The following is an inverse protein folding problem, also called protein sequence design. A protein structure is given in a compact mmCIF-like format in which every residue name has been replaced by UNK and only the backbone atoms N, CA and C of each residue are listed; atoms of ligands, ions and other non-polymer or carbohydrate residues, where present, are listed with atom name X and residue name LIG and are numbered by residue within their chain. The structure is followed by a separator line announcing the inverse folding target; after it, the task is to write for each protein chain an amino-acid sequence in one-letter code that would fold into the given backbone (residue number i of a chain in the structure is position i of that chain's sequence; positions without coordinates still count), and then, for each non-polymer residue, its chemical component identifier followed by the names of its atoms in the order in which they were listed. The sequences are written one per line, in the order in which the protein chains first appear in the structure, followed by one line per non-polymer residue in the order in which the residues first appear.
data_IF_375421789636
#
_entry.id   IF_375421789636
#
_cell.length_a   1.000
_cell.length_b   1.000
_cell.length_c   1.000
_cell.angle_alpha   90.00
_cell.angle_beta   90.00
_cell.angle_gamma   90.00
#
_symmetry.space_group_name_H-M   'P 1'
#
loop_
_entity.id
_entity.type
_entity.pdbx_description
1 polymer ?
#
# COMPACT_ATOMS: atom_id res chain seq x y z
N UNK A 1 6.72 -2.91 -33.56
CA UNK A 1 6.40 -2.98 -32.42
C UNK A 1 6.82 -3.89 -31.51
N UNK A 2 6.80 -5.41 -32.07
CA UNK A 2 7.38 -6.25 -30.80
C UNK A 2 9.24 -6.14 -30.67
N UNK A 3 10.06 -5.30 -31.12
CA UNK A 3 11.34 -4.58 -30.32
C UNK A 3 10.84 -3.74 -29.83
N UNK A 4 10.29 -2.60 -29.81
CA UNK A 4 9.87 -1.32 -29.03
C UNK A 4 9.22 -2.33 -27.59
N UNK A 5 8.63 -3.22 -27.79
CA UNK A 5 7.58 -3.42 -26.80
C UNK A 5 8.64 -4.49 -26.16
N UNK A 6 9.70 -4.82 -26.15
CA UNK A 6 10.99 -5.73 -25.82
C UNK A 6 11.91 -4.69 -24.75
N UNK A 7 12.54 -3.54 -25.47
CA UNK A 7 13.10 -2.26 -25.06
C UNK A 7 12.26 -2.03 -24.14
N UNK A 8 11.24 -1.39 -23.80
CA UNK A 8 10.63 -0.63 -23.07
C UNK A 8 10.78 -1.61 -21.48
N UNK A 9 10.40 -2.98 -21.91
CA UNK A 9 10.68 -3.69 -20.37
C UNK A 9 11.81 -4.06 -19.89
N UNK A 10 12.91 -4.44 -21.11
CA UNK A 10 14.61 -4.36 -20.69
C UNK A 10 14.97 -2.82 -19.86
N UNK A 11 14.24 -1.06 -20.54
CA UNK A 11 14.17 -0.60 -19.72
C UNK A 11 14.26 -0.23 -18.27
N UNK A 12 12.95 -0.84 -18.22
CA UNK A 12 12.49 -0.64 -16.24
C UNK A 12 13.64 -1.64 -15.95
N UNK A 13 13.78 -2.90 -16.22
CA UNK A 13 14.06 -3.45 -15.41
C UNK A 13 16.30 -3.04 -15.40
N UNK A 14 16.79 -2.37 -16.59
CA UNK A 14 17.73 -1.69 -16.39
C UNK A 14 17.86 -1.06 -15.28
N UNK A 15 16.65 -0.03 -15.05
CA UNK A 15 16.75 1.23 -13.92
C UNK A 15 15.97 0.35 -12.75
N UNK A 16 15.89 -0.89 -12.48
CA UNK A 16 15.60 -1.96 -11.30
C UNK A 16 14.15 -2.24 -10.49
N UNK A 17 13.34 -2.13 -11.64
CA UNK A 17 12.60 -2.97 -11.53
C UNK A 17 12.72 -4.72 -11.77
N UNK A 18 12.04 -5.52 -11.12
CA UNK A 18 12.15 -6.92 -10.93
C UNK A 18 11.24 -7.30 -11.76
N UNK A 19 10.06 -6.35 -12.32
CA UNK A 19 9.41 -7.45 -13.01
C UNK A 19 8.65 -6.27 -13.80
N UNK A 20 8.44 -6.12 -15.54
CA UNK A 20 7.33 -4.92 -16.46
C UNK A 20 6.74 -5.91 -17.36
N UNK A 21 5.10 -5.77 -17.71
CA UNK A 21 4.59 -5.94 -18.53
C UNK A 21 4.04 -4.79 -18.89
N UNK A 22 3.04 -5.44 -20.45
CA UNK A 22 2.11 -4.29 -21.01
C UNK A 22 0.96 -4.23 -21.05
N UNK A 23 0.37 -3.61 -21.00
CA UNK A 23 -1.01 -3.62 -21.44
C UNK A 23 -1.81 -2.88 -22.30
N UNK A 24 -2.91 -2.94 -22.96
CA UNK A 24 -3.43 -1.80 -23.98
C UNK A 24 -5.14 -1.61 -23.90
N UNK A 25 -5.60 -0.80 -24.28
CA UNK A 25 -7.55 -0.20 -23.86
C UNK A 25 -7.55 -1.36 -24.03
N UNK A 26 -7.62 -2.25 -25.03
CA UNK A 26 -8.02 -3.50 -25.30
C UNK A 26 -8.47 -5.12 -24.25
N UNK A 27 -6.80 -5.00 -23.72
CA UNK A 27 -6.45 -5.38 -22.32
C UNK A 27 -7.13 -5.39 -21.17
N UNK A 28 -7.55 -4.07 -21.08
CA UNK A 28 -8.10 -3.38 -19.97
C UNK A 28 -9.83 -3.10 -20.21
N UNK A 29 -10.10 -3.36 -21.25
CA UNK A 29 -11.31 -3.45 -21.48
C UNK A 29 -12.42 -3.90 -20.20
N UNK A 30 -13.91 -3.76 -19.87
CA UNK A 30 -14.80 -3.85 -18.80
C UNK A 30 -13.96 -3.49 -17.48
N UNK A 31 -12.75 -2.89 -17.60
CA UNK A 31 -12.38 -2.78 -16.16
C UNK A 31 -12.98 -1.22 -15.65
N UNK A 32 -12.80 -0.67 -13.95
CA UNK A 32 -13.26 0.35 -13.26
C UNK A 32 -12.54 1.80 -13.91
N UNK A 33 -12.96 3.09 -13.74
CA UNK A 33 -12.42 4.02 -14.55
C UNK A 33 -10.99 3.95 -14.10
N UNK A 34 -10.13 4.04 -12.84
CA UNK A 34 -9.00 3.77 -12.84
C UNK A 34 -7.90 2.91 -13.66
N UNK A 35 -8.49 2.11 -14.70
CA UNK A 35 -7.90 1.47 -15.82
C UNK A 35 -7.87 1.85 -16.96
N UNK A 36 -8.81 3.30 -16.89
CA UNK A 36 -8.80 4.08 -18.34
C UNK A 36 -7.76 4.59 -18.75
N UNK A 37 -6.66 4.73 -19.20
CA UNK A 37 -5.70 4.97 -20.09
C UNK A 37 -6.20 6.64 -20.35
N UNK A 38 -6.73 6.44 -20.98
CA UNK A 38 -6.86 7.79 -21.76
C UNK A 38 -7.16 9.09 -20.59
N UNK A 39 -7.61 9.19 -19.57
CA UNK A 39 -7.78 10.23 -18.58
C UNK A 39 -6.17 10.59 -18.33
N UNK A 40 -5.06 9.57 -18.17
CA UNK A 40 -4.28 10.44 -17.96
C UNK A 40 -3.03 10.59 -19.24
N UNK A 41 -3.49 10.17 -20.40
CA UNK A 41 -3.05 10.42 -21.82
C UNK A 41 -4.34 10.62 -22.84
N UNK A 42 -5.24 11.33 -23.47
CA UNK A 42 -6.63 10.87 -24.47
C UNK A 42 -5.84 10.15 -25.70
N UNK A 43 -5.06 9.61 -26.26
CA UNK A 43 -4.44 8.97 -27.46
C UNK A 43 -4.13 7.67 -26.89
N UNK A 44 -3.71 7.56 -25.64
CA UNK A 44 -3.33 6.20 -24.96
C UNK A 44 -3.82 4.85 -25.52
N UNK A 45 -2.14 4.56 -26.56
CA UNK A 45 -2.05 2.71 -27.10
C UNK A 45 -1.94 1.64 -26.12
N UNK A 46 -0.87 2.32 -25.42
CA UNK A 46 -0.59 0.72 -24.60
C UNK A 46 -0.17 1.68 -23.10
N UNK A 47 0.12 0.63 -22.27
CA UNK A 47 0.77 1.21 -20.67
C UNK A 47 1.69 0.36 -20.29
N UNK A 48 3.12 0.81 -20.04
CA UNK A 48 4.19 0.03 -19.54
C UNK A 48 3.95 -0.15 -17.87
N UNK A 49 3.65 -1.04 -17.04
CA UNK A 49 3.39 -1.27 -15.63
C UNK A 49 4.94 -2.09 -15.37
N UNK A 50 5.23 -1.57 -14.24
CA UNK A 50 6.25 -2.26 -13.50
C UNK A 50 5.98 -2.18 -11.83
N UNK A 51 7.37 -3.37 -11.50
CA UNK A 51 7.71 -3.18 -9.91
C UNK A 51 8.90 -2.84 -9.41
N UNK A 52 9.07 -2.18 -8.44
CA UNK A 52 10.54 -1.93 -7.88
C UNK A 52 10.50 -2.68 -6.32
N UNK A 53 11.27 -3.77 -6.49
CA UNK A 53 11.12 -4.29 -5.13
C UNK A 53 11.94 -2.94 -4.02
N UNK A 54 11.23 -3.42 -2.69
CA UNK A 54 11.45 -2.57 -1.47
C UNK A 54 12.84 -3.07 -1.22
N UNK A 55 14.12 -2.85 -0.51
CA UNK A 55 15.16 -3.39 0.44
C UNK A 55 14.54 -4.57 1.40
N UNK A 56 14.61 -5.58 1.27
CA UNK A 56 14.07 -6.37 2.26
C UNK A 56 14.61 -6.63 3.55
N UNK A 57 15.85 -6.24 3.39
CA UNK A 57 16.54 -6.21 4.84
C UNK A 57 16.15 -5.65 6.04
N UNK A 58 15.11 -4.58 6.33
CA UNK A 58 14.98 -4.36 7.12
C UNK A 58 13.30 -4.82 7.95
N UNK A 59 12.66 -5.26 6.42
CA UNK A 59 11.27 -6.13 6.59
C UNK A 59 11.53 -6.95 8.36
N UNK A 60 12.09 -7.61 8.39
CA UNK A 60 12.13 -8.34 9.90
C UNK A 60 12.12 -7.44 10.90
N UNK A 61 13.26 -6.43 11.03
CA UNK A 61 13.50 -5.74 12.54
C UNK A 61 12.41 -4.54 12.45
N UNK A 62 11.40 -4.27 11.22
CA UNK A 62 10.44 -3.61 11.66
C UNK A 62 9.03 -4.78 11.97
N UNK A 63 9.07 -5.80 11.29
CA UNK A 63 7.37 -6.76 12.37
C UNK A 63 8.07 -6.76 13.52
N UNK A 64 9.40 -7.33 13.81
CA UNK A 64 9.63 -7.20 15.38
C UNK A 64 9.91 -6.26 16.05
N UNK A 65 9.25 -5.09 15.35
CA UNK A 65 9.60 -3.24 16.00
C UNK A 65 10.63 -2.75 16.68
N UNK A 66 11.83 -3.59 16.12
CA UNK A 66 13.17 -2.88 16.36
C UNK A 66 13.63 -1.81 15.56
N UNK A 67 13.24 -1.46 13.90
CA UNK A 67 13.70 -0.24 13.54
C UNK A 67 12.39 -0.17 13.07
N UNK A 68 12.06 1.00 12.91
CA UNK A 68 11.10 1.50 12.01
C UNK A 68 11.89 2.37 10.56
N UNK A 69 12.74 2.69 10.76
CA UNK A 69 12.97 4.41 10.28
C UNK A 69 13.73 3.35 8.85
N UNK A 70 14.27 2.27 8.74
CA UNK A 70 15.15 1.60 8.06
C UNK A 70 13.94 0.93 7.05
N UNK A 71 13.06 0.64 7.28
CA UNK A 71 11.69 -0.10 6.53
C UNK A 71 11.30 1.63 5.74
N UNK A 72 11.35 2.64 6.70
CA UNK A 72 10.85 3.76 5.74
C UNK A 72 11.50 4.22 5.18
N UNK A 73 12.37 3.58 5.40
CA UNK A 73 13.56 4.90 4.07
C UNK A 73 13.59 4.01 2.35
N UNK A 74 13.57 2.23 3.21
CA UNK A 74 13.51 1.60 2.02
C UNK A 74 12.16 1.66 1.10
N UNK A 75 11.02 1.86 1.68
CA UNK A 75 9.65 2.17 1.21
C UNK A 75 9.83 3.15 0.21
N UNK A 76 10.24 4.60 1.18
CA UNK A 76 10.69 5.64 0.33
C UNK A 76 11.23 5.53 -0.53
N UNK A 77 12.72 4.98 -0.41
CA UNK A 77 13.65 4.95 -1.87
C UNK A 77 12.87 3.97 -3.03
N UNK A 78 12.09 2.88 -3.21
CA UNK A 78 11.35 2.43 -4.13
C UNK A 78 10.06 2.98 -4.51
N UNK A 79 9.44 3.98 -3.86
CA UNK A 79 8.54 4.99 -4.45
C UNK A 79 9.20 6.16 -5.40
N UNK A 80 10.40 6.75 -4.96
CA UNK A 80 11.34 7.13 -5.51
C UNK A 80 11.29 7.13 -7.01
N UNK A 81 11.95 5.75 -6.90
CA UNK A 81 12.58 4.81 -7.78
C UNK A 81 12.00 4.79 -8.69
N UNK A 82 10.53 3.66 -8.34
CA UNK A 82 9.08 3.82 -9.55
C UNK A 82 8.69 4.46 -9.79
N UNK A 83 8.59 6.15 -9.44
CA UNK A 83 8.26 7.25 -9.92
C UNK A 83 9.56 7.80 -10.95
N UNK A 84 10.64 7.55 -10.77
CA UNK A 84 11.84 8.33 -11.60
C UNK A 84 11.76 7.15 -12.79
N UNK A 85 11.94 6.14 -12.58
CA UNK A 85 11.72 5.44 -13.62
C UNK A 85 10.45 5.27 -15.13
N UNK A 86 9.32 5.83 -14.33
CA UNK A 86 8.04 6.30 -14.98
C UNK A 86 8.49 7.40 -15.57
N UNK A 87 8.99 8.71 -14.99
CA UNK A 87 9.29 9.90 -15.96
C UNK A 87 10.62 9.58 -16.90
N UNK A 88 11.62 8.98 -16.24
CA UNK A 88 12.73 8.29 -17.62
C UNK A 88 12.28 7.33 -18.74
N UNK A 89 12.11 6.58 -18.80
CA UNK A 89 10.62 6.04 -19.73
C UNK A 89 9.73 6.65 -20.34
N UNK A 90 9.09 7.30 -19.88
CA UNK A 90 8.18 8.40 -20.77
C UNK A 90 9.28 9.64 -21.57
N UNK A 91 10.16 9.85 -20.86
CA UNK A 91 10.62 10.99 -21.78
C UNK A 91 11.63 10.11 -22.65
N UNK A 92 11.98 8.85 -22.81
CA UNK A 92 12.89 8.12 -23.66
C UNK A 92 12.26 7.67 -24.96
N UNK A 93 10.46 7.84 -24.55
CA UNK A 93 9.56 7.01 -25.57
C UNK A 93 9.32 8.35 -26.35
N UNK A 94 8.97 9.71 -26.01
CA UNK A 94 8.67 10.67 -26.17
C UNK A 94 10.13 11.32 -27.23
N UNK A 95 11.23 11.49 -26.83
CA UNK A 95 12.18 11.16 -28.07
C UNK A 95 12.11 10.73 -29.03
N UNK A 96 11.51 9.18 -28.69
CA UNK A 96 11.47 8.38 -30.39
C UNK A 96 10.42 9.38 -30.98
N UNK A 97 9.39 9.85 -30.72
CA UNK A 97 8.51 10.31 -31.20
C UNK A 97 6.88 9.78 -30.46
N UNK A 98 6.96 9.57 -29.74
CA UNK A 98 5.61 8.84 -29.34
C UNK A 98 5.46 9.08 -28.13
N UNK A 99 4.35 10.30 -27.65
CA UNK A 99 3.94 11.08 -26.73
C UNK A 99 3.61 10.08 -25.58
N UNK A 100 3.99 10.29 -24.16
CA UNK A 100 3.84 9.55 -23.45
C UNK A 100 3.85 10.16 -21.67
N UNK A 101 3.25 9.74 -20.39
CA UNK A 101 3.06 10.14 -19.73
C UNK A 101 3.21 9.13 -18.38
N UNK A 102 4.40 9.80 -17.54
CA UNK A 102 4.44 9.39 -16.33
C UNK A 102 3.20 8.98 -15.50
N UNK A 103 2.85 8.46 -14.82
CA UNK A 103 2.48 8.10 -13.39
C UNK A 103 3.05 7.48 -12.40
N UNK A 104 3.03 8.79 -11.18
CA UNK A 104 3.91 8.44 -9.62
C UNK A 104 3.38 7.28 -9.66
N UNK A 105 4.11 6.94 -8.61
CA UNK A 105 3.99 5.41 -7.51
C UNK A 105 2.78 5.73 -6.97
N UNK A 106 2.28 6.86 -6.09
CA UNK A 106 1.43 6.99 -5.17
C UNK A 106 1.07 8.54 -5.18
N UNK A 107 0.02 9.03 -4.79
CA UNK A 107 0.09 10.84 -4.61
C UNK A 107 -0.55 11.33 -5.56
N UNK A 108 -0.97 11.03 -6.61
CA UNK A 108 -2.06 11.76 -7.38
C UNK A 108 -3.26 10.85 -7.51
N UNK A 109 -4.13 11.18 -7.62
CA UNK A 109 -5.44 10.94 -7.31
C UNK A 109 -7.03 11.78 -7.85
N UNK A 110 -7.67 11.14 -8.46
CA UNK A 110 -8.74 12.00 -9.49
C UNK A 110 -9.55 12.96 -8.51
N UNK A 111 -10.11 13.86 -8.63
CA UNK A 111 -11.04 14.73 -7.69
C UNK A 111 -11.66 13.72 -7.44
N UNK A 112 -12.53 14.22 -6.50
CA UNK A 112 -13.24 13.16 -5.61
C UNK A 112 -14.75 13.85 -6.22
N UNK A 113 -14.83 12.54 -6.35
CA UNK A 113 -16.86 12.38 -7.24
C UNK A 113 -17.52 13.15 -5.72
N UNK A 114 -18.61 13.50 -6.25
CA UNK A 114 -19.72 13.74 -5.25
C UNK A 114 -20.14 13.11 -4.60
N UNK A 115 -20.06 11.88 -4.72
CA UNK A 115 -20.23 10.10 -4.03
C UNK A 115 -19.42 10.23 -3.22
N UNK A 116 -18.11 10.66 -2.35
CA UNK A 116 -17.66 10.66 -1.39
C UNK A 116 -17.78 11.37 0.28
N UNK A 117 -19.33 10.46 0.24
CA UNK A 117 -20.30 11.13 0.91
C UNK A 117 -20.25 11.32 2.57
N UNK A 118 -19.68 10.25 2.67
CA UNK A 118 -19.53 9.58 4.19
C UNK A 118 -18.46 10.28 5.36
N UNK A 119 -18.02 11.58 4.80
CA UNK A 119 -17.09 12.51 5.72
C UNK A 119 -15.73 11.63 6.08
N UNK A 120 -15.05 10.43 5.50
CA UNK A 120 -13.77 10.06 5.61
C UNK A 120 -13.28 10.35 4.50
N UNK A 121 -11.86 11.17 4.93
CA UNK A 121 -11.09 11.58 3.90
C UNK A 121 -10.45 10.07 2.85
N UNK A 122 -10.43 9.10 3.55
CA UNK A 122 -10.09 7.62 2.79
C UNK A 122 -11.02 7.87 1.17
N UNK A 123 -12.01 7.92 1.27
CA UNK A 123 -13.31 7.69 0.40
C UNK A 123 -12.85 8.52 -0.95
N UNK A 124 -11.81 10.25 -0.74
CA UNK A 124 -11.49 10.41 -2.08
C UNK A 124 -10.26 9.71 -2.12
N UNK A 125 -9.56 8.95 -2.62
CA UNK A 125 -8.33 8.76 -2.68
C UNK A 125 -8.26 7.82 -3.87
N UNK A 126 -9.13 8.17 -4.93
CA UNK A 126 -9.20 7.42 -6.25
C UNK A 126 -8.06 7.44 -7.17
N UNK A 127 -7.70 6.63 -7.47
CA UNK A 127 -6.32 6.77 -8.24
C UNK A 127 -6.53 7.09 -9.38
N UNK A 128 -5.43 8.27 -9.72
CA UNK A 128 -5.79 8.36 -11.37
C UNK A 128 -5.55 6.87 -12.28
N UNK A 129 -4.18 5.99 -12.00
CA UNK A 129 -4.48 4.91 -12.35
C UNK A 129 -4.63 3.45 -11.40
N UNK A 130 -4.83 2.94 -11.51
CA UNK A 130 -4.60 1.56 -10.35
C UNK A 130 -4.15 0.67 -10.84
N UNK A 131 -2.34 0.96 -10.75
CA UNK A 131 -1.15 -0.37 -11.10
C UNK A 131 -1.47 -1.41 -11.06
N UNK A 132 -2.17 -1.74 -9.88
CA UNK A 132 -2.28 -2.96 -9.28
C UNK A 132 -2.88 -3.99 -10.47
N UNK A 133 -3.94 -3.60 -10.96
CA UNK A 133 -4.85 -3.91 -11.74
C UNK A 133 -3.79 -3.74 -13.31
N UNK A 134 -3.02 -2.81 -13.79
CA UNK A 134 -2.14 -3.17 -14.98
C UNK A 134 -1.38 -4.44 -14.26
N UNK A 135 -0.64 -4.49 -13.71
CA UNK A 135 0.20 -5.08 -12.87
C UNK A 135 -0.16 -6.78 -13.40
N UNK A 136 -1.26 -6.60 -12.88
CA UNK A 136 -1.68 -8.45 -12.57
C UNK A 136 -2.15 -8.67 -14.42
N UNK A 137 -2.81 -7.74 -14.53
CA UNK A 137 -3.30 -8.21 -16.17
C UNK A 137 -2.00 -8.09 -17.12
N UNK A 138 -1.28 -7.98 -16.48
CA UNK A 138 0.15 -7.81 -17.65
C UNK A 138 1.28 -8.89 -17.38
N UNK A 139 0.86 -9.30 -16.08
CA UNK A 139 1.76 -10.50 -15.53
C UNK A 139 2.95 -10.17 -14.83
N UNK A 140 2.93 -9.36 -14.38
CA UNK A 140 4.10 -8.45 -13.23
C UNK A 140 4.10 -9.13 -12.24
N UNK A 141 3.01 -9.78 -11.48
CA UNK A 141 2.93 -10.58 -10.45
C UNK A 141 1.04 -10.88 -10.34
N UNK A 142 0.89 -11.72 -9.18
CA UNK A 142 -0.30 -12.32 -9.05
C UNK A 142 -0.89 -11.36 -7.79
N UNK A 143 -2.38 -11.22 -7.69
CA UNK A 143 -3.18 -10.70 -7.27
C UNK A 143 -3.24 -11.62 -5.42
N UNK A 144 -2.76 -11.29 -4.84
CA UNK A 144 -2.95 -11.54 -3.62
C UNK A 144 -4.23 -11.73 -2.85
N UNK A 145 -4.68 -12.46 -1.94
CA UNK A 145 -6.43 -12.54 -1.47
C UNK A 145 -6.33 -10.52 -0.37
N UNK A 146 -5.25 -10.51 -0.12
CA UNK A 146 -4.64 -9.09 0.53
C UNK A 146 -5.27 -7.89 -0.44
N UNK A 147 -5.19 -7.98 -1.11
CA UNK A 147 -5.33 -7.00 -2.41
C UNK A 147 -3.82 -6.61 -3.17
N UNK A 148 -2.59 -6.92 -2.35
CA UNK A 148 -1.54 -6.41 -2.80
C UNK A 148 -1.35 -7.24 -4.53
N UNK A 149 -0.52 -6.45 -5.25
CA UNK A 149 0.58 -7.86 -6.18
C UNK A 149 1.74 -8.43 -4.98
N UNK A 150 1.71 -9.69 -5.67
CA UNK A 150 2.55 -10.68 -5.20
C UNK A 150 3.63 -10.68 -6.37
N UNK A 151 5.20 -10.61 -6.02
CA UNK A 151 6.00 -11.22 -7.48
C UNK A 151 6.47 -12.51 -6.85
N UNK A 152 7.17 -12.86 -7.81
CA UNK A 152 7.83 -14.26 -7.56
C UNK A 152 8.94 -14.20 -6.23
N UNK A 153 9.66 -13.18 -6.63
CA UNK A 153 11.14 -13.34 -5.69
C UNK A 153 10.61 -12.08 -4.76
N UNK A 154 9.89 -11.31 -4.66
CA UNK A 154 10.30 -10.20 -3.74
C UNK A 154 8.71 -9.93 -2.78
N UNK A 155 7.91 -10.87 -3.11
CA UNK A 155 6.37 -11.02 -2.61
C UNK A 155 5.83 -9.93 -3.13
N UNK A 156 5.24 -9.19 -1.83
CA UNK A 156 3.93 -7.94 -2.01
C UNK A 156 4.82 -6.52 -1.53
N UNK A 157 6.09 -6.90 -1.39
CA UNK A 157 6.87 -5.45 -0.70
C UNK A 157 7.70 -5.41 -1.80
N UNK A 158 7.12 -4.83 -3.03
CA UNK A 158 7.35 -3.77 -4.06
C UNK A 158 6.57 -2.51 -4.49
N UNK A 159 6.88 -1.73 -5.00
CA UNK A 159 6.29 -0.22 -5.18
C UNK A 159 5.82 -0.40 -6.63
N UNK A 160 4.88 -0.26 -7.07
CA UNK A 160 4.35 -0.34 -8.42
C UNK A 160 4.91 1.20 -9.35
N UNK A 161 5.23 1.02 -10.47
CA UNK A 161 4.74 1.83 -11.14
C UNK A 161 4.19 2.21 -12.81
N UNK A 162 3.67 3.16 -13.48
CA UNK A 162 3.30 2.96 -15.04
C UNK A 162 3.74 3.98 -15.69
N UNK A 163 4.35 3.74 -17.23
CA UNK A 163 3.85 4.85 -17.99
C UNK A 163 3.18 4.43 -19.18
N UNK A 164 2.21 5.59 -19.10
CA UNK A 164 0.85 5.85 -20.48
C UNK A 164 1.35 6.32 -21.74
N UNK A 165 1.64 5.33 -22.77
CA UNK A 165 2.66 6.37 -23.85
C UNK A 165 1.29 5.77 -25.28
N UNK A 166 1.30 6.62 -26.03
CA UNK A 166 0.53 6.50 -27.28
C UNK A 166 1.50 5.50 -28.52
N UNK A 167 2.42 4.93 -28.41
CA UNK A 167 3.62 4.09 -29.06
C UNK A 167 2.35 2.64 -28.56
N UNK A 168 2.25 2.04 -29.59
CA UNK A 168 1.60 0.64 -30.13
C UNK A 168 3.26 -0.36 -29.97
N UNK A 169 2.21 -1.03 -28.44
CA UNK A 169 2.72 -1.88 -27.75
C UNK A 169 2.06 -3.23 -27.73
N UNK A 170 3.10 -4.22 -28.04
CA UNK A 170 2.16 -5.95 -27.85
C UNK A 170 2.46 -5.93 -26.31
N UNK A 171 1.26 -6.24 -25.92
CA UNK A 171 0.33 -6.73 -24.76
C UNK A 171 1.14 -7.70 -23.99
N UNK A 172 1.46 -8.25 -23.22
CA UNK A 172 1.76 -9.12 -22.18
C UNK A 172 0.78 -9.54 -21.54
N UNK A 173 0.46 -10.99 -21.09
CA UNK A 173 -0.07 -11.84 -21.08
C UNK A 173 -0.17 -12.04 -19.44
N UNK A 174 -1.72 -12.43 -18.87
CA UNK A 174 -1.54 -12.42 -17.09
C UNK A 174 -0.59 -13.63 -16.91
N UNK A 175 -0.19 -13.63 -15.63
CA UNK A 175 0.73 -15.33 -15.39
C UNK A 175 -0.32 -16.04 -14.94
N UNK A 176 -0.30 -17.38 -15.34
CA UNK A 176 -0.86 -18.66 -15.09
C UNK A 176 -2.01 -18.38 -14.08
N UNK A 177 -2.75 -18.62 -13.93
CA UNK A 177 -4.00 -18.88 -12.50
C UNK A 177 -2.99 -19.93 -11.56
N UNK A 178 -2.98 -21.16 -12.10
CA UNK A 178 -2.71 -22.24 -11.36
C UNK A 178 -1.04 -22.16 -10.87
N UNK A 179 -0.22 -20.77 -10.90
CA UNK A 179 1.06 -20.60 -10.31
C UNK A 179 0.81 -19.27 -9.13
N UNK A 180 -0.62 -19.33 -8.85
CA UNK A 180 -0.49 -17.99 -8.27
C UNK A 180 -0.31 -18.72 -6.63
N UNK A 181 0.43 -17.69 -6.08
CA UNK A 181 1.22 -17.45 -5.10
C UNK A 181 0.45 -17.55 -3.74
N UNK A 182 -1.09 -17.28 -4.07
CA UNK A 182 -1.49 -16.96 -2.89
C UNK A 182 -2.89 -18.26 -2.49
N UNK A 183 -2.50 -18.89 -1.60
CA UNK A 183 -3.21 -20.17 -0.68
C UNK A 183 -4.23 -20.02 0.18
N UNK A 184 -4.83 -18.51 -0.13
CA UNK A 184 -6.09 -17.51 1.03
C UNK A 184 -5.10 -17.83 2.46
N UNK A 185 -4.21 -18.28 2.45
CA UNK A 185 -4.12 -18.43 4.15
C UNK A 185 -4.31 -17.62 5.01
N UNK A 186 -5.15 -16.17 5.52
CA UNK A 186 -5.70 -15.22 5.64
C UNK A 186 -4.34 -14.97 6.71
N UNK A 187 -3.37 -14.79 6.54
CA UNK A 187 -2.35 -14.47 7.62
C UNK A 187 -2.47 -12.76 7.43
N UNK A 188 -2.42 -12.30 6.18
CA UNK A 188 -2.72 -10.98 5.90
C UNK A 188 -3.90 -9.91 6.91
N UNK A 189 -5.29 -11.30 6.45
CA UNK A 189 -6.57 -10.53 7.50
C UNK A 189 -6.03 -10.23 8.88
N UNK A 190 -5.25 -11.69 9.48
CA UNK A 190 -4.83 -11.99 11.13
C UNK A 190 -3.89 -11.15 11.11
N UNK A 191 -3.04 -10.17 10.34
CA UNK A 191 -2.49 -9.13 10.86
C UNK A 191 -2.91 -7.81 10.32
N UNK A 192 -3.85 -7.83 10.34
CA UNK A 192 -5.03 -6.26 10.18
C UNK A 192 -5.33 -5.96 11.67
N UNK A 193 -4.77 -4.79 11.98
CA UNK A 193 -5.33 -3.91 13.25
C UNK A 193 -6.76 -3.64 13.19
N UNK A 194 -7.03 -3.47 11.69
CA UNK A 194 -8.28 -2.21 11.09
C UNK A 194 -9.47 -3.44 10.92
N UNK A 195 -9.51 -4.24 10.69
CA UNK A 195 -10.18 -4.86 10.35
C UNK A 195 -10.62 -5.05 8.81
N UNK A 196 -10.24 -4.31 8.21
CA UNK A 196 -10.53 -3.71 7.06
C UNK A 196 -10.79 -5.13 5.78
N UNK A 197 -10.10 -5.79 5.73
CA UNK A 197 -10.46 -6.84 4.75
C UNK A 197 -11.52 -8.21 5.06
N UNK A 198 -12.72 -8.22 4.14
CA UNK A 198 -13.89 -8.57 4.60
C UNK A 198 -13.77 -10.10 3.57
N UNK A 199 -13.40 -11.27 4.12
CA UNK A 199 -13.32 -12.58 3.79
C UNK A 199 -14.57 -13.03 3.35
N UNK A 200 -15.73 -12.68 3.91
CA UNK A 200 -16.91 -13.13 3.53
C UNK A 200 -17.29 -12.86 2.47
N UNK A 201 -16.60 -11.38 1.41
CA UNK A 201 -17.30 -11.18 0.50
C UNK A 201 -15.90 -10.66 -0.73
N UNK A 202 -16.09 -11.08 -2.05
CA UNK A 202 -14.87 -10.82 -2.82
C UNK A 202 -15.38 -10.13 -3.49
N UNK A 203 -14.40 -8.92 -4.52
CA UNK A 203 -14.33 -8.14 -5.04
C UNK A 203 -13.74 -8.67 -6.51
N UNK A 204 -14.54 -9.04 -7.46
CA UNK A 204 -14.26 -9.21 -9.02
C UNK A 204 -13.88 -7.78 -9.88
N UNK A 205 -12.61 -8.23 -10.44
CA UNK A 205 -12.59 -6.91 -11.92
C UNK A 205 -12.45 -7.60 -12.95
N UNK A 206 -12.83 -7.28 -13.96
CA UNK A 206 -12.81 -8.32 -15.41
C UNK A 206 -12.42 -7.16 -16.46
N UNK A 207 -10.50 -7.82 -16.67
CA UNK A 207 -10.23 -7.11 -17.35
C UNK A 207 -9.87 -7.69 -18.94
N UNK A 208 -10.63 -7.00 -20.26
CA UNK A 208 -10.45 -8.00 -21.46
C UNK A 208 -10.32 -9.71 -21.13
N UNK A 209 -11.28 -9.86 -20.47
CA UNK A 209 -11.63 -11.31 -20.23
C UNK A 209 -10.89 -12.36 -19.12
N UNK A 210 -10.37 -11.19 -18.30
CA UNK A 210 -9.33 -12.02 -17.33
C UNK A 210 -9.39 -11.41 -16.05
N UNK A 211 -10.27 -12.68 -14.92
CA UNK A 211 -10.89 -12.03 -13.86
C UNK A 211 -9.76 -12.31 -12.69
N UNK A 212 -9.62 -10.95 -12.03
CA UNK A 212 -8.97 -10.89 -10.94
C UNK A 212 -9.98 -10.61 -9.86
N UNK A 213 -9.63 -11.52 -8.62
CA UNK A 213 -10.26 -11.53 -7.50
C UNK A 213 -9.62 -11.33 -6.25
N UNK A 214 -10.22 -10.97 -5.38
CA UNK A 214 -9.22 -10.92 -4.35
C UNK A 214 -10.48 -10.41 -3.17
N UNK A 215 -9.83 -10.13 -1.66
CA UNK A 215 -11.33 -10.29 -0.32
C UNK A 215 -11.82 -9.21 -0.63
N UNK A 216 -13.07 -8.96 -0.44
CA UNK A 216 -13.94 -7.71 -0.45
C UNK A 216 -13.54 -6.76 0.70
N UNK A 217 -13.73 -5.24 0.64
CA UNK A 217 -13.20 -4.60 1.69
C UNK A 217 -14.45 -3.92 2.28
N UNK A 218 -14.09 -3.89 3.37
CA UNK A 218 -15.36 -2.98 4.45
C UNK A 218 -14.85 -1.22 4.24
N UNK A 219 -14.96 -0.30 5.26
CA UNK A 219 -14.96 1.07 4.82
C UNK A 219 -12.57 1.00 4.37
N UNK A 220 -12.58 1.88 3.49
CA UNK A 220 -10.93 2.47 3.47
C UNK A 220 -10.72 2.69 4.30
N UNK A 221 -11.40 3.86 5.07
CA UNK A 221 -10.71 5.11 6.46
C UNK A 221 -11.13 3.69 7.77
N UNK A 222 -11.16 2.84 7.93
CA UNK A 222 -10.34 1.54 8.50
C UNK A 222 -8.92 1.42 8.45
N UNK A 223 -8.10 0.79 7.38
CA UNK A 223 -6.83 1.11 6.78
C UNK A 223 -6.67 2.21 7.54
N UNK A 224 -7.08 3.05 6.72
CA UNK A 224 -6.70 4.78 6.80
C UNK A 224 -5.98 5.10 8.23
N UNK A 225 -6.80 4.95 9.14
CA UNK A 225 -6.76 5.13 10.60
C UNK A 225 -5.09 4.57 11.49
N UNK A 226 -4.99 3.27 10.86
CA UNK A 226 -3.76 2.42 11.41
C UNK A 226 -2.58 2.61 9.95
N UNK A 227 -2.77 3.30 8.88
CA UNK A 227 -1.56 3.16 8.25
C UNK A 227 -0.92 4.85 8.05
N UNK A 228 -2.28 5.73 8.67
CA UNK A 228 -1.33 7.53 8.80
C UNK A 228 -0.74 7.27 10.34
N UNK A 229 -1.29 6.05 11.24
CA UNK A 229 -0.65 6.05 12.59
C UNK A 229 -1.47 6.50 13.58
N UNK A 230 -2.81 6.97 13.19
CA UNK A 230 -3.70 7.47 14.31
C UNK A 230 -4.32 6.72 15.45
N UNK A 231 -3.87 5.09 15.36
CA UNK A 231 -4.43 4.22 15.75
C UNK A 231 -3.61 2.56 15.31
N UNK A 232 -2.92 1.70 16.24
CA UNK A 232 -2.37 0.70 16.30
C UNK A 232 -2.40 -0.91 17.10
N UNK A 233 -3.29 -0.80 17.74
CA UNK A 233 -3.66 -1.96 18.62
C UNK A 233 -3.98 -2.75 18.18
N UNK A 234 -3.68 -3.87 17.95
CA UNK A 234 -4.49 -4.76 17.53
C UNK A 234 -5.29 -5.43 18.21
N UNK A 235 -6.56 -5.96 17.89
CA UNK A 235 -7.34 -6.23 18.81
C UNK A 235 -7.21 -7.48 20.01
N UNK A 236 -6.15 -8.63 19.26
CA UNK A 236 -6.07 -9.17 20.54
C UNK A 236 -5.21 -8.22 21.82
N UNK A 237 -4.99 -6.87 22.19
CA UNK A 237 -4.08 -6.74 22.98
C UNK A 237 -2.85 -6.67 22.78
N UNK A 238 -2.09 -8.04 22.11
CA UNK A 238 -0.89 -8.86 22.32
C UNK A 238 0.13 -7.79 21.82
N UNK A 239 -0.32 -7.00 20.37
CA UNK A 239 0.90 -6.36 19.91
C UNK A 239 0.18 -5.46 18.98
N UNK A 240 1.17 -4.32 18.29
CA UNK A 240 0.34 -3.51 17.57
C UNK A 240 0.79 -3.59 16.66
N UNK A 241 0.69 -1.87 15.42
CA UNK A 241 1.41 -1.02 14.31
C UNK A 241 2.57 -0.30 15.30
N UNK A 242 3.34 0.52 14.56
CA UNK A 242 4.19 1.35 14.85
C UNK A 242 3.91 2.56 15.35
N UNK A 243 1.76 2.75 15.66
CA UNK A 243 1.40 3.88 16.43
C UNK A 243 1.70 3.30 17.93
N UNK A 244 1.56 4.11 18.53
CA UNK A 244 1.24 4.35 20.20
C UNK A 244 0.00 4.36 20.50
N UNK A 245 -1.10 4.71 19.71
CA UNK A 245 -2.89 5.26 19.97
C UNK A 245 -3.07 4.08 20.09
N UNK A 246 -4.15 3.89 20.98
CA UNK A 246 -4.56 2.89 21.47
C UNK A 246 -6.58 3.01 21.37
N UNK A 247 -6.78 4.10 20.75
CA UNK A 247 -8.22 3.96 20.30
C UNK A 247 -9.49 3.04 19.47
N UNK A 248 -9.82 2.30 19.54
CA UNK A 248 -10.41 1.73 19.26
C UNK A 248 -10.70 1.80 17.78
N UNK A 249 -10.62 0.96 16.93
CA UNK A 249 -11.46 1.03 15.31
C UNK A 249 -12.74 0.46 15.45
N UNK A 250 -13.79 1.39 14.85
CA UNK A 250 -14.81 1.24 15.08
C UNK A 250 -15.77 0.11 14.67
N UNK A 251 -16.65 -0.37 15.31
CA UNK A 251 -17.19 -1.35 14.89
C UNK A 251 -17.71 -1.72 13.35
N UNK A 252 -18.69 -0.20 13.70
CA UNK A 252 -19.42 0.05 12.39
C UNK A 252 -19.12 1.07 11.98
N UNK A 253 -19.02 0.89 10.49
CA UNK A 253 -18.69 1.77 9.44
C UNK A 253 -18.91 3.20 9.29
N UNK A 254 -20.33 3.59 9.85
CA UNK A 254 -21.24 4.88 10.31
C UNK A 254 -20.25 5.98 11.36
N UNK A 255 -19.74 5.16 12.33
CA UNK A 255 -19.00 5.57 13.47
C UNK A 255 -17.52 5.67 13.04
N UNK A 256 -17.36 5.74 11.71
CA UNK A 256 -15.58 5.60 11.43
C UNK A 256 -15.29 7.96 11.39
N UNK A 257 -15.98 8.63 11.11
CA UNK A 257 -15.83 10.09 10.68
C UNK A 257 -15.33 10.44 11.98
N UNK A 258 -16.61 10.64 13.17
CA UNK A 258 -16.35 10.62 14.64
C UNK A 258 -14.66 10.38 14.97
N UNK A 259 -14.61 9.03 14.85
CA UNK A 259 -13.28 8.34 15.20
C UNK A 259 -12.61 9.26 14.49
N UNK A 260 -12.52 9.21 13.20
CA UNK A 260 -11.11 9.90 12.56
C UNK A 260 -11.18 11.37 12.71
N UNK A 261 -12.01 12.08 12.77
CA UNK A 261 -11.59 13.43 13.50
C UNK A 261 -11.21 13.19 15.16
N UNK A 262 -11.58 12.92 15.33
CA UNK A 262 -10.88 12.72 17.04
C UNK A 262 -9.45 12.06 17.37
N UNK A 263 -9.33 11.06 16.40
CA UNK A 263 -7.84 10.39 16.58
C UNK A 263 -6.90 11.55 15.79
N UNK A 264 -7.01 12.34 14.78
CA UNK A 264 -6.27 13.11 13.92
C UNK A 264 -6.32 14.06 14.99
N UNK A 265 -7.19 14.91 15.64
CA UNK A 265 -6.95 15.84 16.64
C UNK A 265 -5.78 15.29 17.78
N UNK A 266 -5.96 14.30 18.53
CA UNK A 266 -4.73 13.65 19.17
C UNK A 266 -3.49 13.77 18.31
N UNK A 267 -3.29 13.02 17.50
CA UNK A 267 -2.08 12.74 16.91
C UNK A 267 -1.11 13.99 16.20
N UNK A 268 -2.14 14.51 16.29
CA UNK A 268 -1.52 16.17 16.09
C UNK A 268 -0.84 16.91 17.77
N UNK A 269 -1.33 16.22 18.04
CA UNK A 269 -0.67 17.12 19.69
C UNK A 269 1.01 16.05 19.92
N UNK A 270 0.86 15.35 19.38
CA UNK A 270 1.61 14.04 19.72
C UNK A 270 3.37 14.78 19.68
N UNK A 271 3.95 14.01 20.39
CA UNK A 271 5.22 14.30 20.05
C UNK A 271 5.86 14.37 18.87
N UNK A 272 7.10 15.52 17.86
CA UNK A 272 7.19 14.66 16.75
C UNK A 272 8.29 13.10 16.77
N UNK A 273 8.30 12.75 15.70
CA UNK A 273 9.11 11.14 15.69
C UNK A 273 10.29 11.44 14.41
N UNK A 274 11.16 10.82 14.55
CA UNK A 274 12.19 10.92 13.41
C UNK A 274 11.28 10.71 12.20
N UNK A 275 11.61 10.77 11.16
CA UNK A 275 11.52 10.48 9.55
C UNK A 275 10.23 10.97 9.36
N UNK A 276 9.36 10.20 8.10
CA UNK A 276 8.22 10.50 7.41
C UNK A 276 8.50 11.75 6.06
N UNK A 277 7.19 11.59 5.03
CA UNK A 277 7.07 12.46 4.26
C UNK A 277 6.11 12.99 4.46
N UNK A 278 6.01 13.90 3.58
CA UNK A 278 4.99 15.07 3.16
C UNK A 278 3.93 14.35 2.38
N UNK A 279 2.84 14.76 2.30
CA UNK A 279 1.36 14.18 1.45
C UNK A 279 0.63 15.59 1.36
N UNK A 280 -0.68 15.29 0.10
CA UNK A 280 -0.41 16.63 -0.32
C UNK A 280 -1.65 17.57 0.08
N UNK A 281 -2.16 16.94 1.81
CA UNK A 281 -3.43 17.47 1.84
C UNK A 281 -3.05 18.34 3.64
N UNK A 282 -1.57 18.11 3.43
CA UNK A 282 -1.32 17.93 4.89
C UNK A 282 -0.02 18.69 5.10
N UNK A 283 0.68 19.81 6.32
CA UNK A 283 2.00 20.43 6.24
C UNK A 283 2.34 19.85 7.65
N UNK A 284 2.07 18.67 7.50
CA UNK A 284 3.03 17.51 8.39
C UNK A 284 3.26 16.69 7.46
N UNK A 285 4.39 15.62 8.39
CA UNK A 285 5.18 14.35 7.87
C UNK A 285 4.02 13.40 8.63
N UNK A 286 3.77 12.40 6.80
CA UNK A 286 2.76 11.38 7.80
C UNK A 286 4.22 10.56 7.75
N UNK A 287 4.29 9.35 9.22
CA UNK A 287 5.01 8.32 9.12
C UNK A 287 4.90 7.06 8.91
N UNK A 288 5.61 6.33 8.36
CA UNK A 288 5.25 4.90 8.03
C UNK A 288 5.15 4.08 9.47
N UNK A 289 3.70 4.07 9.59
CA UNK A 289 3.23 3.48 10.97
C UNK A 289 2.88 1.91 10.87
N UNK A 290 2.14 1.30 9.69
CA UNK A 290 1.58 -0.17 9.01
C UNK A 290 1.90 0.01 7.99
N UNK A 291 2.36 -1.77 7.58
CA UNK A 291 2.26 -2.11 5.87
C UNK A 291 2.25 -3.62 6.08
N UNK A 292 1.87 -3.77 6.80
CA UNK A 292 1.53 -5.66 7.61
C UNK A 292 1.14 -6.36 6.40
N UNK A 293 0.46 -6.39 6.27
CA UNK A 293 -0.19 -6.96 4.81
C UNK A 293 0.63 -7.06 3.92
N UNK A 294 1.05 -6.18 3.23
CA UNK A 294 2.33 -5.90 2.16
C UNK A 294 3.45 -6.87 2.30
N UNK A 295 4.00 -6.27 3.66
CA UNK A 295 5.40 -7.12 4.21
C UNK A 295 5.21 -8.57 4.77
N UNK A 296 3.75 -9.23 5.09
CA UNK A 296 3.72 -10.82 5.11
C UNK A 296 3.48 -10.88 4.09
N UNK A 297 2.63 -11.06 2.79
CA UNK A 297 2.10 -11.31 1.73
C UNK A 297 4.16 -12.01 0.90
N UNK A 298 4.02 -12.90 0.43
CA UNK A 298 4.87 -13.72 -0.08
C UNK A 298 4.72 -15.40 -0.85
N UNK A 299 5.37 -15.26 -1.76
CA UNK A 299 5.03 -16.59 -2.85
C UNK A 299 5.26 -17.95 -1.57
N UNK A 300 6.34 -18.13 -0.60
CA UNK A 300 6.80 -18.97 0.30
C UNK A 300 5.38 -18.73 1.65
N UNK A 301 4.83 -19.66 1.45
CA UNK A 301 3.88 -20.13 3.07
C UNK A 301 4.46 -20.09 4.45
N UNK A 302 5.98 -20.93 4.13
CA UNK A 302 6.76 -20.66 5.20
C UNK A 302 7.24 -19.32 5.53
N UNK A 303 7.36 -18.87 4.36
CA UNK A 303 7.86 -17.62 4.88
C UNK A 303 6.65 -16.10 5.34
N UNK A 304 5.70 -16.50 5.13
CA UNK A 304 4.27 -15.88 5.09
C UNK A 304 4.16 -16.09 6.80
N UNK A 305 4.28 -17.40 7.53
CA UNK A 305 4.25 -18.02 8.57
C UNK A 305 5.22 -16.97 8.83
N UNK A 306 6.36 -17.24 8.95
CA UNK A 306 7.96 -16.79 9.72
C UNK A 306 7.40 -15.07 9.89
N UNK A 307 6.89 -14.35 8.72
CA UNK A 307 7.08 -12.67 9.28
C UNK A 307 5.70 -12.65 10.23
N UNK A 308 4.79 -13.32 10.00
CA UNK A 308 3.32 -13.51 10.76
C UNK A 308 4.05 -13.60 12.46
N UNK A 309 4.84 -14.65 12.43
CA UNK A 309 5.04 -14.88 13.93
C UNK A 309 6.06 -13.81 14.46
N UNK A 310 7.15 -13.01 13.69
CA UNK A 310 7.99 -11.92 13.85
C UNK A 310 6.78 -10.90 14.54
N UNK A 311 6.14 -10.73 13.49
CA UNK A 311 4.92 -9.61 14.59
C UNK A 311 4.12 -9.85 15.27
N UNK A 312 3.52 -11.04 15.73
CA UNK A 312 2.68 -11.92 17.04
C UNK A 312 3.41 -11.52 18.15
N UNK A 313 4.46 -12.04 17.83
CA UNK A 313 5.81 -11.64 19.03
C UNK A 313 6.49 -10.21 19.47
N UNK A 314 6.13 -9.44 19.00
CA UNK A 314 6.37 -8.14 18.60
C UNK A 314 6.62 -6.74 19.73
N UNK A 315 5.27 -7.25 20.55
CA UNK A 315 5.08 -6.31 21.72
C UNK A 315 4.30 -5.78 20.95
N UNK A 316 3.99 -4.55 22.33
CA UNK A 316 3.10 -3.06 21.89
C UNK A 316 3.87 -1.51 21.55
N UNK A 317 3.75 -1.15 20.94
CA UNK A 317 4.58 0.47 20.78
C UNK A 317 4.11 1.08 21.52
N UNK A 318 4.87 2.15 22.28
CA UNK A 318 4.29 3.32 23.02
C UNK A 318 5.35 4.57 23.20
N UNK A 319 5.13 5.63 23.16
CA UNK A 319 5.69 7.02 22.90
C UNK A 319 6.14 7.79 24.25
N UNK A 320 7.27 7.96 24.44
CA UNK A 320 8.06 8.26 25.15
C UNK A 320 7.81 10.00 25.24
N UNK A 321 8.38 10.85 26.44
CA UNK A 321 8.07 12.41 26.59
C UNK A 321 8.65 13.14 25.15
N UNK A 322 9.95 12.77 25.44
CA UNK A 322 10.53 13.13 23.97
C UNK A 322 10.27 12.65 22.68
N UNK A 323 9.25 11.83 22.68
CA UNK A 323 8.58 11.34 21.39
C UNK A 323 9.09 10.03 20.25
N UNK A 324 10.22 9.62 21.20
CA UNK A 324 10.74 8.29 20.54
C UNK A 324 9.75 6.77 21.01
N UNK A 325 9.60 5.85 20.17
CA UNK A 325 8.83 5.24 19.92
C UNK A 325 9.48 4.30 20.80
N UNK A 326 8.98 2.97 21.37
CA UNK A 326 9.73 1.54 21.45
C UNK A 326 8.54 0.38 21.67
N UNK A 327 8.61 -0.23 21.38
CA UNK A 327 8.35 -1.83 21.68
C UNK A 327 8.51 -1.98 23.19
N UNK A 328 7.56 -2.43 23.58
CA UNK A 328 7.57 -2.90 25.45
C UNK A 328 6.17 -3.88 25.33
N UNK A 329 6.38 -5.00 26.35
CA UNK A 329 5.04 -5.97 26.62
C UNK A 329 3.59 -5.03 26.71
N UNK A 330 2.80 -5.83 26.75
CA UNK A 330 1.13 -5.14 27.23
C UNK A 330 1.08 -4.85 28.25
N UNK A 331 1.55 -5.39 29.13
CA UNK A 331 1.37 -5.14 30.48
C UNK A 331 2.35 -3.78 31.04
N UNK A 332 3.85 -3.93 30.40
CA UNK A 332 4.81 -2.58 30.88
C UNK A 332 3.94 -1.65 30.19
N UNK A 333 3.55 -1.42 28.58
CA UNK A 333 2.57 -0.81 28.16
C UNK A 333 1.36 0.16 28.75
N UNK A 334 0.52 -0.80 29.68
CA UNK A 334 -0.35 -0.10 31.01
C UNK A 334 0.55 0.88 31.70
N UNK A 335 1.43 -0.22 32.38
CA UNK A 335 2.23 0.69 33.11
C UNK A 335 2.54 2.11 32.92
N UNK A 336 2.73 2.07 31.50
CA UNK A 336 3.43 3.49 31.30
C UNK A 336 2.63 4.52 31.17
N UNK A 337 1.47 4.23 30.70
CA UNK A 337 -0.10 4.58 30.34
C UNK A 337 -0.80 5.34 31.21
N UNK A 338 -1.09 3.98 32.31
CA UNK A 338 -1.36 4.62 33.44
C UNK A 338 -0.71 5.77 34.74
N UNK A 339 0.56 5.98 34.28
CA UNK A 339 1.57 6.60 35.01
C UNK A 339 1.59 7.89 34.17
N UNK A 340 1.13 8.12 32.90
CA UNK A 340 1.02 9.75 32.35
C UNK A 340 -0.09 10.14 33.33
N UNK A 341 0.44 11.87 33.34
CA UNK A 341 -0.49 12.51 33.39
C UNK A 341 -2.03 12.44 32.57
N UNK A 342 -3.60 12.67 32.83
CA UNK A 342 -4.47 12.51 32.45
C UNK A 342 -4.56 13.26 31.12
N UNK A 343 -4.06 14.17 30.87
CA UNK A 343 -4.01 15.11 29.76
C UNK A 343 -3.41 14.83 28.80
N UNK A 344 -2.38 13.97 28.78
CA UNK A 344 -1.29 13.34 27.97
C UNK A 344 -2.15 11.98 27.17
N UNK A 345 -2.64 11.23 28.49
CA UNK A 345 -3.37 10.23 28.23
C UNK A 345 -4.38 9.94 27.63
N UNK A 346 -4.84 10.91 27.60
CA UNK A 346 -5.92 11.12 26.57
C UNK A 346 -6.10 11.44 25.38
N UNK A 347 -4.67 11.58 24.95
CA UNK A 347 -4.11 12.01 23.49
C UNK A 347 -3.98 10.54 22.80
N UNK A 348 -3.87 9.01 23.64
CA UNK A 348 -3.56 7.92 23.24
C UNK A 348 -4.82 6.87 23.10
N UNK A 349 -5.70 7.26 24.22
CA UNK A 349 -6.46 6.59 24.70
C UNK A 349 -7.69 6.51 25.24
N UNK A 350 -9.16 6.17 24.85
CA UNK A 350 -10.41 6.58 25.74
C UNK A 350 -9.82 5.97 27.34
N UNK A 351 -10.31 7.55 27.81
CA UNK A 351 -10.07 7.65 29.43
C UNK A 351 -11.20 8.13 30.29
#
# INVERSE_FOLDING_TARGET
MAELSRIVREFAEIEGACAAGIVTPRTLSGGPPSTDLSYVLPQARSAVVFAVPMDPAPIDGYLRKEDRLSLERAYVRANTVASGIALHLANFLAQKGYPSAAVAANNVFRPASSQSGNGCPADSYYPDIAHRYLAVRSGVGHMGFSGNVITKDHGAAVILGTVVTEADLAPTEPLAPEESYCDRCGLCRAACASGFMDFRNTTRVVLGGVEIAYSGRRHYGRCDLVCSGYTGLHPSGKWSTWSPGRFPVPDRDEDLPAAYERMQKAHASWPASEGGRYFFFMDEKLRFSCGHCMLICHPSREERKRRYQLLRHSGVVVQMADGTRKAVTPHEARTILDAMHPERRILYEDV
#
